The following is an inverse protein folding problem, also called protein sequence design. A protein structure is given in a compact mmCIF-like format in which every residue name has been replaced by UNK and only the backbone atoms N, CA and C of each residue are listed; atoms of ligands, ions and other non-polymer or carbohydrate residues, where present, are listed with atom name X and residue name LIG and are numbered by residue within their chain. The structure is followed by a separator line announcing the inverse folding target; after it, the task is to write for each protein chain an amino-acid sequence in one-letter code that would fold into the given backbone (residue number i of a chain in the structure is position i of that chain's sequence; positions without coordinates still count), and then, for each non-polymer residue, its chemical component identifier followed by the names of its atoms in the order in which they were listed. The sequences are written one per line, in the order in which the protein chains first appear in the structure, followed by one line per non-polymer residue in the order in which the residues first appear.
data_IF_529132122746
#
_entry.id   IF_529132122746
#
_cell.length_a   1.000
_cell.length_b   1.000
_cell.length_c   1.000
_cell.angle_alpha   90.00
_cell.angle_beta   90.00
_cell.angle_gamma   90.00
#
_symmetry.space_group_name_H-M   'P 1'
#
loop_
_entity.id
_entity.type
_entity.pdbx_description
1 polymer ?
#
# COMPACT_ATOMS: atom_id res chain seq x y z
N UNK A 1 -13.29 -3.32 13.30
CA UNK A 1 -12.86 -3.44 12.19
C UNK A 1 -12.26 -1.75 11.59
N UNK A 2 -10.74 -1.78 11.48
CA UNK A 2 -10.34 -1.09 11.36
C UNK A 2 -9.70 -0.98 9.98
N UNK A 3 -9.48 0.09 9.31
CA UNK A 3 -8.49 0.00 7.84
C UNK A 3 -7.46 0.82 7.87
N UNK A 4 -6.44 0.12 7.75
CA UNK A 4 -5.01 1.14 7.53
C UNK A 4 -4.83 0.80 6.03
N UNK A 5 -4.55 2.15 5.18
CA UNK A 5 -4.11 2.17 4.08
C UNK A 5 -3.01 2.48 3.58
N UNK A 6 -2.01 1.58 3.02
CA UNK A 6 -0.43 2.03 2.70
C UNK A 6 -0.69 2.43 1.05
N UNK A 7 0.38 3.43 1.17
CA UNK A 7 0.75 4.27 -0.56
C UNK A 7 2.24 3.74 -1.20
N UNK A 8 2.43 3.29 -1.86
CA UNK A 8 3.57 2.56 -2.68
C UNK A 8 3.94 3.98 -3.27
N UNK A 9 5.14 5.04 -3.64
CA UNK A 9 5.83 6.06 -4.59
C UNK A 9 6.02 5.44 -5.82
N UNK A 10 6.58 5.68 -7.01
CA UNK A 10 7.08 5.65 -7.78
C UNK A 10 8.81 4.98 -7.79
N UNK A 11 8.93 5.80 -6.57
CA UNK A 11 10.52 5.43 -5.92
C UNK A 11 10.67 5.32 -5.06
N UNK A 12 9.90 4.83 -4.61
CA UNK A 12 10.03 4.23 -3.38
C UNK A 12 10.57 2.12 -3.47
N UNK A 13 11.31 1.80 -2.46
CA UNK A 13 12.30 0.07 -2.76
C UNK A 13 10.76 -0.25 -2.59
N UNK A 14 10.75 -1.37 -3.62
CA UNK A 14 8.94 -2.45 -3.64
C UNK A 14 9.52 -2.98 -2.29
N UNK A 15 10.56 -3.44 -1.94
CA UNK A 15 11.38 -4.38 -0.92
C UNK A 15 10.49 -3.65 0.77
N UNK A 16 11.26 -2.39 0.75
CA UNK A 16 10.91 -1.84 2.18
C UNK A 16 9.28 -1.39 2.32
N UNK A 17 8.50 -1.55 1.39
CA UNK A 17 6.99 -1.02 1.38
C UNK A 17 6.43 -2.69 1.27
N UNK A 18 6.68 -3.70 1.46
CA UNK A 18 6.26 -4.81 1.57
C UNK A 18 6.43 -5.04 2.80
N UNK A 19 7.91 -5.11 3.62
CA UNK A 19 8.45 -4.93 4.50
C UNK A 19 7.52 -3.96 5.76
N UNK A 20 7.27 -2.91 5.35
CA UNK A 20 6.21 -2.47 5.88
C UNK A 20 4.97 -2.79 6.22
N UNK A 21 4.18 -3.07 5.06
CA UNK A 21 2.70 -3.76 5.10
C UNK A 21 2.95 -4.74 5.54
N UNK A 22 3.85 -6.08 5.89
CA UNK A 22 3.68 -7.38 6.46
C UNK A 22 4.23 -7.24 7.59
N UNK A 23 5.21 -5.92 8.03
CA UNK A 23 5.53 -6.16 9.78
C UNK A 23 4.09 -5.45 10.41
N UNK A 24 2.98 -5.13 9.61
CA UNK A 24 1.87 -4.16 10.09
C UNK A 24 1.11 -5.38 9.91
N UNK A 25 0.60 -6.02 9.27
CA UNK A 25 0.01 -7.71 9.04
C UNK A 25 0.08 -8.61 10.28
N UNK A 26 1.31 -8.84 10.30
CA UNK A 26 1.92 -9.67 11.76
C UNK A 26 1.53 -9.31 12.76
N UNK A 27 0.96 -7.92 13.08
CA UNK A 27 0.60 -7.25 14.51
C UNK A 27 -0.85 -7.10 14.90
N UNK A 28 -1.69 -7.63 13.98
CA UNK A 28 -3.34 -7.53 13.91
C UNK A 28 -3.74 -8.59 13.57
N UNK A 29 -5.05 -8.73 13.82
CA UNK A 29 -5.68 -10.27 13.18
C UNK A 29 -6.65 -9.27 11.73
N UNK A 30 -5.71 -9.52 10.87
CA UNK A 30 -6.58 -9.42 8.84
C UNK A 30 -7.31 -10.36 8.56
N UNK A 31 -8.28 -9.78 8.25
CA UNK A 31 -9.80 -9.97 7.84
C UNK A 31 -9.91 -9.67 6.25
N UNK A 32 -9.51 -8.46 5.43
CA UNK A 32 -9.04 -8.45 4.08
C UNK A 32 -8.13 -7.42 3.70
N UNK A 33 -7.93 -7.68 2.47
CA UNK A 33 -6.38 -6.97 1.72
C UNK A 33 -6.81 -6.78 0.37
N UNK A 34 -6.84 -5.49 0.11
CA UNK A 34 -7.21 -5.05 -1.29
C UNK A 34 -6.48 -3.95 -1.77
N UNK A 35 -5.78 -4.57 -3.13
CA UNK A 35 -4.51 -3.92 -3.67
C UNK A 35 -5.76 -2.69 -4.68
N UNK A 36 -5.14 -1.96 -5.05
CA UNK A 36 -5.48 -0.65 -6.15
C UNK A 36 -4.30 0.16 -7.20
N UNK A 37 -4.03 0.04 -8.08
CA UNK A 37 -2.92 0.47 -8.83
C UNK A 37 -3.62 1.52 -10.07
N UNK A 38 -3.01 2.81 -9.68
CA UNK A 38 -3.49 3.78 -10.39
C UNK A 38 -2.82 5.10 -11.24
N UNK A 39 -2.41 4.52 -12.33
CA UNK A 39 -1.72 6.51 -12.89
C UNK A 39 -2.29 7.30 -11.43
N UNK A 40 -0.78 8.33 -11.98
CA UNK A 40 -1.13 9.77 -11.68
C UNK A 40 0.10 10.49 -11.33
N UNK A 41 -0.15 11.34 -11.21
CA UNK A 41 0.98 12.71 -12.09
C UNK A 41 0.44 13.64 -12.92
N UNK A 42 1.21 14.71 -13.26
CA UNK A 42 0.73 15.66 -14.37
C UNK A 42 2.76 15.39 -15.20
N UNK A 43 2.18 15.96 -16.72
CA UNK A 43 3.44 15.86 -17.42
C UNK A 43 4.77 15.31 -17.18
N UNK A 44 5.87 15.62 -16.71
CA UNK A 44 6.97 14.81 -16.43
C UNK A 44 7.46 14.24 -14.95
N UNK A 45 5.93 14.02 -14.67
CA UNK A 45 6.30 13.71 -12.97
C UNK A 45 4.50 12.17 -13.24
N UNK A 46 4.54 12.22 -13.99
CA UNK A 46 3.96 10.91 -14.70
C UNK A 46 4.39 9.18 -14.08
N UNK A 47 3.36 8.77 -13.40
CA UNK A 47 3.86 7.59 -12.75
C UNK A 47 2.85 6.71 -12.15
N UNK A 48 2.94 5.67 -11.32
CA UNK A 48 2.18 4.70 -11.26
C UNK A 48 2.43 4.60 -9.66
N UNK A 49 0.62 4.80 -8.74
CA UNK A 49 0.76 4.69 -7.76
C UNK A 49 0.18 3.15 -6.98
N UNK A 50 0.57 2.53 -6.15
CA UNK A 50 -0.01 1.38 -5.59
C UNK A 50 -0.35 1.86 -4.11
N UNK A 51 -1.96 0.96 -4.30
CA UNK A 51 -2.87 1.66 -2.86
C UNK A 51 -2.97 -0.22 -2.15
N UNK A 52 -2.53 -0.33 -1.32
CA UNK A 52 -2.83 -1.77 -0.19
C UNK A 52 -3.72 -0.92 0.95
N UNK A 53 -4.82 -1.65 1.10
CA UNK A 53 -5.69 -1.42 2.06
C UNK A 53 -5.96 -2.45 3.32
N UNK A 54 -5.64 -2.81 4.26
CA UNK A 54 -5.62 -3.83 4.74
C UNK A 54 -6.45 -2.95 5.78
N UNK A 55 -8.08 -4.34 5.93
CA UNK A 55 -9.14 -4.28 6.92
C UNK A 55 -8.48 -5.32 7.98
N UNK A 56 -9.16 -4.61 9.45
CA UNK A 56 -8.44 -5.60 10.26
C UNK A 56 -9.35 -5.36 11.48
N UNK A 57 -9.03 -6.38 12.39
CA UNK A 57 -10.04 -6.43 13.87
C UNK A 57 -9.78 -4.93 15.07
#
# INVERSE_FOLDING_TARGET
MKIKLFKKLPKESLKDFEEQVNEFMATVEVVDVKIATASAGHSDNFGTVTHTLVLYK
#
